data_IF_615787593820
#
_entry.id   IF_615787593820
#
_cell.length_a   1.000
_cell.length_b   1.000
_cell.length_c   1.000
_cell.angle_alpha   90.00
_cell.angle_beta   90.00
_cell.angle_gamma   90.00
#
_symmetry.space_group_name_H-M   'P 1'
#
loop_
_entity.id
_entity.type
_entity.pdbx_description
1 polymer ?
#
# COMPACT_ATOMS: atom_id res chain seq x y z
N UNK A 1 -6.38 20.46 -2.83
CA UNK A 1 -6.31 20.24 -1.66
C UNK A 1 -5.37 18.99 -1.81
N UNK A 2 -4.32 18.77 -1.73
CA UNK A 2 -3.62 17.69 -1.81
C UNK A 2 -3.94 15.90 -0.69
N UNK A 3 -4.46 15.29 -1.49
CA UNK A 3 -4.91 14.38 -0.88
C UNK A 3 -4.00 13.24 0.22
N UNK A 4 -3.21 12.79 -0.63
CA UNK A 4 -1.52 12.47 -0.34
C UNK A 4 -0.86 13.24 0.64
N UNK A 5 -1.33 14.34 1.28
CA UNK A 5 -0.76 14.99 2.38
C UNK A 5 -0.97 15.35 4.03
N UNK A 6 -2.75 14.45 3.80
CA UNK A 6 -3.39 13.88 4.68
C UNK A 6 -3.39 12.99 5.74
N UNK A 7 -3.46 13.15 6.59
CA UNK A 7 -3.67 11.97 7.76
C UNK A 7 -4.50 11.20 7.67
N UNK A 8 -4.63 10.00 8.01
CA UNK A 8 -5.84 9.34 8.05
C UNK A 8 -7.00 9.41 8.80
N UNK A 9 -6.62 10.56 9.60
CA UNK A 9 -7.97 10.52 10.50
C UNK A 9 -8.74 11.77 9.50
N UNK A 10 -8.27 12.60 9.69
CA UNK A 10 -8.45 13.58 7.85
C UNK A 10 -9.13 13.41 7.23
N UNK A 11 -8.50 12.05 6.33
CA UNK A 11 -8.79 11.20 4.85
C UNK A 11 -10.63 10.18 5.23
N UNK A 12 -10.40 9.76 6.68
CA UNK A 12 -11.32 9.10 7.22
C UNK A 12 -12.36 9.65 7.21
N UNK A 13 -12.26 11.47 8.16
CA UNK A 13 -13.35 12.36 7.49
C UNK A 13 -14.21 12.32 6.44
N UNK A 14 -13.14 13.17 5.54
CA UNK A 14 -13.77 13.17 3.96
C UNK A 14 -14.05 12.25 3.37
N UNK A 15 -13.96 10.97 3.20
CA UNK A 15 -14.46 9.90 3.21
C UNK A 15 -16.23 9.57 3.37
N UNK A 16 -16.18 9.86 5.04
CA UNK A 16 -17.72 9.82 5.74
C UNK A 16 -18.52 11.37 5.33
N UNK A 17 -18.21 12.24 4.96
CA UNK A 17 -18.73 13.60 4.43
C UNK A 17 -19.11 13.26 3.17
N UNK A 18 -18.37 12.24 2.79
CA UNK A 18 -18.46 12.27 0.90
C UNK A 18 -18.03 13.29 0.37
N UNK A 19 -16.69 14.62 0.93
CA UNK A 19 -15.76 15.44 0.04
C UNK A 19 -15.15 14.74 -0.67
N UNK A 20 -15.10 13.22 -0.61
CA UNK A 20 -13.87 12.50 -1.66
C UNK A 20 -14.44 11.19 -1.67
N UNK A 21 -14.48 10.20 -2.49
CA UNK A 21 -14.67 8.89 -2.38
C UNK A 21 -13.52 8.20 -2.47
N UNK A 22 -13.55 6.42 -2.58
CA UNK A 22 -12.45 6.03 -1.79
C UNK A 22 -11.50 5.46 -3.44
N UNK A 23 -12.36 5.48 -4.54
CA UNK A 23 -11.90 5.09 -5.83
C UNK A 23 -11.11 6.52 -6.11
N UNK A 24 -11.68 7.33 -6.01
CA UNK A 24 -10.92 9.25 -6.13
C UNK A 24 -9.82 9.16 -4.98
N UNK A 25 -9.58 8.91 -3.57
CA UNK A 25 -8.65 8.73 -2.86
C UNK A 25 -7.16 7.77 -3.83
N UNK A 26 -7.84 6.74 -4.03
CA UNK A 26 -7.45 5.94 -4.41
C UNK A 26 -6.16 6.26 -5.87
N UNK A 27 -7.20 6.47 -6.55
CA UNK A 27 -5.84 7.09 -7.77
C UNK A 27 -5.08 8.38 -7.37
N UNK A 28 -5.49 9.22 -6.68
CA UNK A 28 -4.81 10.50 -6.30
C UNK A 28 -3.32 9.50 -5.96
N UNK A 29 -2.90 8.09 -4.59
CA UNK A 29 -2.04 7.62 -4.01
C UNK A 29 -1.16 7.19 -5.76
N UNK A 30 -2.01 6.13 -6.95
CA UNK A 30 -1.45 5.35 -7.50
C UNK A 30 -0.70 6.08 -8.62
N UNK A 31 -1.51 7.87 -8.70
CA UNK A 31 -0.77 8.83 -9.86
C UNK A 31 0.20 9.32 -9.23
N UNK A 32 0.69 9.44 -7.64
CA UNK A 32 1.86 9.73 -7.21
C UNK A 32 2.70 8.71 -7.25
N UNK A 33 2.37 7.21 -6.63
CA UNK A 33 3.23 6.46 -6.95
C UNK A 33 3.86 6.30 -8.63
N UNK A 34 2.77 6.22 -9.21
CA UNK A 34 3.37 6.99 -10.72
C UNK A 34 4.40 7.81 -11.16
N UNK A 35 4.06 9.06 -10.59
CA UNK A 35 4.99 9.79 -10.90
C UNK A 35 6.60 9.69 -10.28
N UNK A 36 6.42 9.20 -9.05
CA UNK A 36 7.78 9.43 -8.11
C UNK A 36 8.64 8.31 -8.06
N UNK A 37 7.98 6.88 -7.88
CA UNK A 37 8.24 6.04 -6.99
C UNK A 37 9.47 5.11 -8.11
N UNK A 38 9.35 5.26 -9.50
CA UNK A 38 10.53 4.88 -10.21
C UNK A 38 11.98 5.65 -9.64
N UNK A 39 11.92 6.80 -9.42
CA UNK A 39 13.19 7.17 -8.84
C UNK A 39 13.46 6.72 -7.04
N UNK A 40 12.42 6.90 -6.22
CA UNK A 40 12.18 6.76 -5.08
C UNK A 40 12.66 5.23 -4.67
N UNK A 41 11.86 4.31 -5.40
CA UNK A 41 11.91 3.11 -5.24
C UNK A 41 11.10 2.24 -3.94
N UNK A 42 10.18 3.11 -3.46
CA UNK A 42 9.55 2.68 -2.16
C UNK A 42 8.94 1.84 -2.38
N UNK A 43 8.12 1.00 -3.66
CA UNK A 43 7.71 -0.23 -4.10
C UNK A 43 8.61 -1.20 -4.59
N UNK A 44 8.52 -2.67 -4.36
CA UNK A 44 8.96 -3.81 -5.00
C UNK A 44 7.59 -4.37 -5.81
N UNK A 45 6.60 -4.34 -5.74
CA UNK A 45 5.28 -4.27 -6.22
C UNK A 45 3.72 -3.63 -6.32
N UNK A 46 3.52 -3.17 -7.26
CA UNK A 46 2.20 -2.13 -6.93
C UNK A 46 1.07 -2.68 -7.74
N UNK A 47 0.14 -2.81 -6.57
CA UNK A 47 -0.82 -3.59 -6.91
C UNK A 47 -2.47 -2.65 -7.34
N UNK A 48 -2.21 -1.57 -8.78
CA UNK A 48 -2.86 -1.12 -8.83
C UNK A 48 -4.03 -1.29 -9.49
N UNK A 49 -4.58 -2.52 -10.13
CA UNK A 49 -5.85 -3.18 -10.37
C UNK A 49 -6.62 -3.63 -8.94
N UNK A 50 -5.87 -4.19 -8.07
CA UNK A 50 -6.45 -4.58 -6.85
C UNK A 50 -6.68 -3.77 -6.19
N UNK A 51 -6.07 -2.75 -5.94
CA UNK A 51 -6.37 -0.87 -4.86
C UNK A 51 -7.52 -1.00 -5.71
N UNK A 52 -7.85 -0.50 -6.30
CA UNK A 52 -8.84 0.42 -7.37
C UNK A 52 -10.03 -0.61 -7.05
N UNK A 53 -10.07 -2.22 -6.85
CA UNK A 53 -10.93 -3.17 -6.69
C UNK A 53 -11.24 -3.06 -4.95
N UNK A 54 -10.48 -2.96 -4.59
CA UNK A 54 -10.68 -2.90 -3.29
C UNK A 54 -11.45 -1.52 -2.64
N UNK A 55 -10.88 -0.34 -3.43
CA UNK A 55 -11.53 1.01 -3.20
C UNK A 55 -13.04 0.64 -3.81
N UNK A 56 -13.34 0.18 -4.38
CA UNK A 56 -15.08 -0.30 -5.17
C UNK A 56 -15.55 -0.66 -4.19
N UNK A 57 -15.14 -1.49 -3.24
CA UNK A 57 -15.66 -2.78 -2.36
C UNK A 57 -16.13 -1.97 -1.43
N UNK A 58 -14.88 -0.92 -0.97
CA UNK A 58 -14.87 0.23 0.53
C UNK A 58 -16.26 1.10 0.34
N UNK A 59 -16.12 1.74 -0.71
CA UNK A 59 -17.28 2.59 -1.40
C UNK A 59 -18.08 2.28 -1.10
N UNK A 60 -18.59 0.92 -1.65
CA UNK A 60 -20.02 0.19 -1.11
C UNK A 60 -20.22 0.20 0.53
N UNK A 61 -19.01 0.01 1.06
CA UNK A 61 -19.42 0.17 2.36
C UNK A 61 -19.75 1.17 2.76
N UNK A 62 -18.89 2.30 2.74
CA UNK A 62 -18.87 3.42 2.91
C UNK A 62 -20.41 3.98 2.42
N UNK A 63 -20.98 4.27 1.28
CA UNK A 63 -22.28 4.24 1.05
C UNK A 63 -23.36 3.43 1.51
N UNK A 64 -23.50 2.57 1.96
CA UNK A 64 -23.90 1.69 3.20
C UNK A 64 -24.57 1.76 4.75
N UNK A 65 -23.55 3.31 5.67
CA UNK A 65 -23.13 3.19 6.57
C UNK A 65 -22.29 2.20 7.53
N UNK A 66 -21.61 1.29 6.82
CA UNK A 66 -20.82 0.07 7.22
C UNK A 66 -19.42 0.09 7.41
N UNK A 67 -18.97 1.31 7.16
CA UNK A 67 -17.58 1.25 7.21
C UNK A 67 -17.02 1.84 8.22
N UNK A 68 -16.08 0.90 8.39
CA UNK A 68 -14.59 0.50 9.63
C UNK A 68 -13.78 2.14 9.86
N UNK A 69 -12.91 2.07 10.98
CA UNK A 69 -11.88 2.61 11.16
C UNK A 69 -11.10 3.15 9.83
N UNK A 70 -10.71 2.24 9.39
CA UNK A 70 -9.53 1.85 8.29
C UNK A 70 -10.24 2.04 7.10
N UNK A 71 -11.73 1.27 6.53
CA UNK A 71 -12.29 1.31 5.09
C UNK A 71 -11.95 2.47 4.55
N UNK A 72 -11.50 2.24 3.30
CA UNK A 72 -11.06 2.81 1.88
C UNK A 72 -9.58 3.97 2.32
N UNK A 73 -9.10 3.51 2.91
CA UNK A 73 -7.75 3.64 3.50
C UNK A 73 -6.53 3.61 2.84
N UNK A 74 -5.76 3.86 1.95
CA UNK A 74 -4.74 2.86 0.70
C UNK A 74 -3.58 3.01 1.72
N UNK A 75 -3.02 1.63 1.71
CA UNK A 75 -1.75 1.19 2.57
C UNK A 75 -0.87 0.55 1.73
N UNK A 76 0.21 0.61 1.97
CA UNK A 76 1.75 0.30 1.56
C UNK A 76 1.83 -1.38 1.97
N UNK A 77 2.22 -2.62 2.31
CA UNK A 77 2.31 -3.55 2.84
C UNK A 77 3.45 -3.97 2.58
N UNK A 78 4.23 -4.11 3.99
CA UNK A 78 5.70 -4.07 3.62
C UNK A 78 5.67 -5.77 2.85
N UNK A 79 7.20 -6.11 2.54
CA UNK A 79 7.41 -6.97 1.28
C UNK A 79 7.13 -8.38 2.34
N UNK A 80 7.33 -8.42 3.23
CA UNK A 80 7.19 -9.95 4.12
C UNK A 80 6.01 -10.34 4.89
N UNK A 81 5.20 -9.46 4.28
CA UNK A 81 3.86 -10.09 5.03
C UNK A 81 3.09 -10.49 3.57
N UNK A 82 3.48 -11.56 4.23
CA UNK A 82 2.17 -12.86 3.46
C UNK A 82 0.82 -12.35 2.61
N UNK A 83 0.77 -12.21 1.44
CA UNK A 83 -0.39 -11.69 0.85
C UNK A 83 -1.12 -12.41 -0.28
N UNK A 84 -2.42 -13.06 0.11
CA UNK A 84 -2.46 -14.07 -0.88
C UNK A 84 -2.96 -13.92 -2.35
N UNK A 85 -2.24 -14.41 -3.09
CA UNK A 85 -1.77 -14.14 -5.02
C UNK A 85 -1.06 -12.82 -5.09
N UNK A 86 -0.61 -12.59 -4.30
CA UNK A 86 0.33 -11.10 -4.11
C UNK A 86 1.56 -11.20 -4.00
N UNK A 87 2.86 -11.32 -4.97
CA UNK A 87 4.35 -11.63 -5.05
C UNK A 87 4.56 -10.90 -3.48
N UNK A 88 5.44 -11.70 -2.86
CA UNK A 88 5.80 -11.43 -1.36
C UNK A 88 7.20 -11.79 -1.31
N UNK A 89 8.31 -11.12 -1.77
CA UNK A 89 9.97 -11.28 -2.05
C UNK A 89 11.04 -10.97 -0.44
N UNK A 90 10.29 -10.37 0.44
CA UNK A 90 11.38 -10.42 1.63
C UNK A 90 12.33 -9.40 0.90
N UNK A 91 12.21 -9.09 -0.17
CA UNK A 91 13.69 -8.00 -0.98
C UNK A 91 14.48 -8.93 -1.29
N UNK A 92 14.67 -10.23 -1.41
CA UNK A 92 15.40 -11.52 -1.81
C UNK A 92 15.43 -11.52 -3.06
N UNK A 93 16.36 -12.49 -3.95
CA UNK A 93 16.32 -12.57 -5.31
C UNK A 93 15.83 -14.40 -5.23
N UNK A 94 16.45 -14.86 -3.81
CA UNK A 94 15.27 -16.15 -3.44
C UNK A 94 14.01 -16.31 -3.54
N UNK A 95 13.38 -15.15 -3.23
CA UNK A 95 11.85 -15.65 -3.10
C UNK A 95 11.38 -14.09 -4.41
N UNK A 96 11.89 -14.06 -5.30
CA UNK A 96 11.41 -12.98 -6.17
C UNK A 96 10.35 -13.54 -7.39
N UNK A 97 9.82 -15.00 -7.13
CA UNK A 97 8.82 -15.46 -8.31
C UNK A 97 7.89 -15.97 -7.12
N UNK A 98 8.15 -15.90 -5.72
CA UNK A 98 7.12 -16.68 -4.23
C UNK A 98 5.70 -15.72 -4.41
N UNK A 99 5.01 -16.39 -4.80
CA UNK A 99 2.97 -16.11 -4.25
C UNK A 99 2.66 -17.01 -3.51
N UNK A 100 2.53 -16.17 -2.00
CA UNK A 100 1.80 -16.72 -1.00
C UNK A 100 0.69 -17.03 -1.39
N UNK A 101 -0.10 -18.55 -0.96
CA UNK A 101 -1.43 -19.20 -1.22
C UNK A 101 -1.96 -18.84 0.05
N UNK A 102 -1.70 -17.83 0.98
CA UNK A 102 -2.61 -17.18 2.42
C UNK A 102 -2.13 -15.83 2.40
N UNK A 103 -2.82 -15.37 3.56
CA UNK A 103 -2.55 -14.33 3.90
C UNK A 103 -1.85 -14.40 5.64
N UNK A 104 -1.20 -13.17 5.99
CA UNK A 104 -0.49 -13.54 7.21
C UNK A 104 -1.79 -12.57 7.96
N UNK A 105 -2.06 -13.21 9.14
CA UNK A 105 -3.07 -12.68 9.95
C UNK A 105 -3.09 -11.57 9.91
N UNK A 106 -1.91 -10.62 9.89
CA UNK A 106 -2.19 -8.89 9.91
C UNK A 106 -2.73 -8.22 9.14
N UNK A 107 -2.31 -9.26 7.52
CA UNK A 107 -3.30 -9.13 6.30
C UNK A 107 -4.55 -9.27 6.26
N UNK A 108 -4.86 -10.60 6.95
CA UNK A 108 -6.50 -10.61 7.32
C UNK A 108 -7.32 -9.70 8.18
N UNK A 109 -6.80 -8.92 8.91
CA UNK A 109 -7.52 -8.45 9.93
C UNK A 109 -7.58 -7.05 9.23
N UNK A 110 -6.50 -6.81 8.65
CA UNK A 110 -6.51 -5.35 7.83
C UNK A 110 -7.74 -5.57 6.74
N UNK A 111 -7.89 -6.54 6.09
CA UNK A 111 -8.71 -7.01 4.85
C UNK A 111 -10.12 -6.64 5.41
N UNK A 112 -10.10 -7.30 6.67
CA UNK A 112 -11.72 -7.55 7.39
C UNK A 112 -12.20 -5.69 7.77
N UNK A 113 -11.45 -4.40 8.02
CA UNK A 113 -11.45 -2.83 8.08
C UNK A 113 -11.34 -2.51 6.59
N UNK A 114 -11.27 -3.96 5.47
CA UNK A 114 -11.49 -2.77 4.21
C UNK A 114 -10.74 -1.82 3.70
N UNK A 115 -9.78 -1.96 3.92
CA UNK A 115 -8.23 -0.79 3.61
C UNK A 115 -8.25 -1.28 2.02
N UNK A 116 -7.65 -1.11 1.39
CA UNK A 116 -6.88 -0.64 -0.05
C UNK A 116 -5.54 -0.81 0.06
N UNK A 117 -5.57 -2.04 -1.07
CA UNK A 117 -3.85 -2.37 -0.77
C UNK A 117 -3.30 -1.47 -2.20
N UNK A 118 -2.16 -0.37 -1.76
CA UNK A 118 -1.25 -0.08 -2.85
C UNK A 118 -0.30 -0.95 -3.43
N UNK A 119 -0.05 -2.11 -2.76
CA UNK A 119 1.28 -2.59 -2.73
C UNK A 119 2.12 -3.23 -1.77
N UNK A 120 3.10 -3.63 -2.54
CA UNK A 120 4.62 -4.26 -1.66
C UNK A 120 5.36 -3.10 -1.11
N UNK A 121 5.98 -2.72 -0.22
CA UNK A 121 6.63 -1.67 -0.06
C UNK A 121 7.91 -2.33 0.14
N UNK A 122 9.42 -1.99 -0.10
CA UNK A 122 10.28 -2.34 -0.25
C UNK A 122 11.35 -2.18 1.25
N UNK A 123 11.86 -3.32 1.60
CA UNK A 123 12.90 -3.37 2.31
C UNK A 123 14.10 -3.52 2.12
N UNK A 124 14.38 -4.04 3.51
CA UNK A 124 16.39 -4.99 3.56
C UNK A 124 15.45 -6.48 3.59
N UNK A 125 16.78 -7.04 2.62
CA UNK A 125 16.57 -8.26 2.27
C UNK A 125 16.36 -8.99 3.79
N UNK A 126 15.35 -10.08 3.90
CA UNK A 126 14.75 -10.98 5.22
C UNK A 126 14.71 -9.90 6.14
N UNK A 127 14.33 -8.91 6.35
CA UNK A 127 14.13 -7.81 7.17
C UNK A 127 15.54 -7.76 8.15
N UNK A 128 16.69 -7.74 7.38
CA UNK A 128 17.84 -7.74 8.36
C UNK A 128 18.80 -6.02 7.83
N UNK A 129 17.87 -5.18 8.54
CA UNK A 129 18.48 -3.94 7.71
C UNK A 129 17.91 -3.04 8.21
N UNK A 130 18.40 -1.60 8.04
CA UNK A 130 17.18 -0.34 8.51
C UNK A 130 17.50 0.64 7.50
N UNK A 131 18.24 0.47 5.55
CA UNK A 131 18.68 1.30 5.17
C UNK A 131 17.75 1.18 3.42
N UNK A 132 17.41 -0.35 3.32
CA UNK A 132 17.05 -0.98 2.13
C UNK A 132 18.19 -1.31 1.34
N UNK A 133 19.54 -1.02 1.61
CA UNK A 133 20.68 -1.23 0.95
C UNK A 133 21.14 -2.60 0.43
N UNK A 134 20.29 -3.60 1.21
CA UNK A 134 20.29 -4.94 0.99
C UNK A 134 19.53 -5.58 -0.07
N UNK A 135 18.85 -4.64 -0.33
CA UNK A 135 17.32 -4.89 -1.41
C UNK A 135 17.81 -5.31 -2.25
N UNK A 136 17.20 -6.63 -3.00
CA UNK A 136 17.63 -7.18 -4.26
C UNK A 136 17.09 -6.15 -5.37
N UNK A 137 16.01 -5.64 -5.14
CA UNK A 137 15.52 -4.75 -6.06
C UNK A 137 15.19 -3.33 -6.23
N UNK A 138 17.09 -2.98 -5.61
CA UNK A 138 17.21 -2.05 -5.53
C UNK A 138 16.67 -0.84 -3.93
N UNK A 139 17.78 -0.01 -3.97
CA UNK A 139 17.73 0.90 -2.83
C UNK A 139 16.63 1.88 -2.83
N UNK A 140 15.66 1.95 -1.82
CA UNK A 140 14.92 2.72 -1.99
C UNK A 140 15.51 4.43 -1.37
N UNK A 141 15.39 5.79 -2.19
CA UNK A 141 15.72 6.90 -1.87
C UNK A 141 14.62 7.60 -1.12
N UNK A 142 15.93 8.52 -0.36
CA UNK A 142 14.63 9.62 0.22
C UNK A 142 14.86 10.60 -0.23
N UNK A 143 13.60 11.46 -0.82
CA UNK A 143 13.30 12.54 -1.80
C UNK A 143 13.48 14.13 -1.35
N UNK A 144 13.75 14.08 0.32
CA UNK A 144 14.42 15.29 0.52
C UNK A 144 15.71 15.03 1.41
N UNK A 145 16.71 14.56 1.31
CA UNK A 145 18.12 14.08 1.39
C UNK A 145 18.28 13.24 0.54
N UNK A 146 19.70 14.11 0.30
CA UNK A 146 20.53 13.15 -0.89
C UNK A 146 21.72 12.26 -0.36
N UNK A 147 21.40 11.74 1.10
CA UNK A 147 22.84 10.97 1.86
C UNK A 147 21.90 9.99 1.77
N UNK A 148 20.48 9.76 1.28
CA UNK A 148 20.68 7.84 1.30
C UNK A 148 19.74 7.50 0.08
#
# INVERSE_FOLDING_TARGET
MDLTQQTIGKLRQMLDRKEVSAPELTKAYLDRIAAYDKTIQSYITVTAERAMADADAAQKKIDAGNAGVLCGIPMAIKDNICTDGIKTTCASKMLENFIPPYNATVMEKLMAQNVVMLGKASMDEFAMGSSTESSYFGVTRNPVSYTH
#
